data_IF_153684847991
#
_entry.id   IF_153684847991
#
_cell.length_a   1.000
_cell.length_b   1.000
_cell.length_c   1.000
_cell.angle_alpha   90.00
_cell.angle_beta   90.00
_cell.angle_gamma   90.00
#
_symmetry.space_group_name_H-M   'P 1'
#
loop_
_entity.id
_entity.type
_entity.pdbx_description
1 polymer ?
#
# COMPACT_ATOMS: atom_id res chain seq x y z
N UNK A 1 34.03 -36.01 1.88
CA UNK A 1 33.34 -35.90 1.11
C UNK A 1 31.60 -35.68 1.03
N UNK A 2 31.45 -34.67 1.66
CA UNK A 2 30.23 -33.86 1.08
C UNK A 2 28.85 -34.88 1.05
N UNK A 3 27.98 -33.71 1.89
CA UNK A 3 27.77 -32.86 1.30
C UNK A 3 26.90 -32.28 2.68
N UNK A 4 27.25 -31.01 3.48
CA UNK A 4 25.93 -30.31 4.16
C UNK A 4 24.91 -29.79 3.10
N UNK A 5 23.99 -29.94 3.29
CA UNK A 5 22.16 -29.18 2.54
C UNK A 5 22.22 -27.93 3.28
N UNK A 6 23.16 -27.12 2.78
CA UNK A 6 22.77 -25.26 3.05
C UNK A 6 21.69 -24.94 2.33
N UNK A 7 20.57 -24.79 2.85
CA UNK A 7 19.16 -24.23 2.60
C UNK A 7 19.99 -22.79 2.12
N UNK A 8 19.58 -22.33 0.53
CA UNK A 8 19.97 -20.96 0.27
C UNK A 8 18.90 -20.09 0.01
N UNK A 9 17.69 -20.38 1.31
CA UNK A 9 16.67 -19.28 0.77
C UNK A 9 16.81 -17.99 1.89
N UNK A 10 16.92 -17.19 1.34
CA UNK A 10 16.71 -15.72 1.33
C UNK A 10 16.40 -15.03 3.31
N UNK A 11 15.00 -15.69 3.60
CA UNK A 11 14.43 -15.46 4.84
C UNK A 11 15.20 -16.39 6.26
N UNK A 12 16.32 -17.00 6.16
CA UNK A 12 17.30 -17.37 7.32
C UNK A 12 17.62 -16.31 8.07
N UNK A 13 17.90 -14.97 7.54
CA UNK A 13 19.26 -14.10 8.05
C UNK A 13 18.02 -12.87 8.94
N UNK A 14 16.66 -13.09 8.86
CA UNK A 14 16.47 -11.90 10.36
C UNK A 14 15.42 -13.02 11.28
N UNK A 15 16.46 -12.56 12.87
CA UNK A 15 16.16 -13.38 14.09
C UNK A 15 14.83 -12.29 14.47
N UNK A 16 13.65 -13.34 14.57
CA UNK A 16 12.45 -12.57 14.96
C UNK A 16 11.84 -13.71 15.68
N UNK A 17 11.57 -14.46 16.47
CA UNK A 17 10.67 -14.87 17.39
C UNK A 17 9.67 -14.07 17.84
N UNK A 18 8.39 -14.43 17.40
CA UNK A 18 7.17 -15.06 18.33
C UNK A 18 6.45 -15.59 17.72
N UNK A 19 5.86 -17.19 17.93
CA UNK A 19 4.99 -17.97 17.33
C UNK A 19 5.58 -18.72 15.72
N UNK A 20 6.29 -19.57 15.74
CA UNK A 20 6.69 -20.36 14.33
C UNK A 20 5.70 -21.16 13.99
N UNK A 21 5.36 -20.32 12.83
CA UNK A 21 4.38 -20.83 11.83
C UNK A 21 5.50 -21.80 10.77
N UNK A 22 5.40 -23.13 11.39
CA UNK A 22 5.87 -24.02 10.74
C UNK A 22 5.58 -23.98 9.06
N UNK A 23 6.22 -23.42 7.57
CA UNK A 23 6.00 -23.12 6.47
C UNK A 23 6.40 -24.41 5.87
N UNK A 24 6.87 -25.51 6.55
CA UNK A 24 6.87 -26.66 5.85
C UNK A 24 6.10 -27.55 6.06
N UNK A 25 4.59 -27.52 6.24
CA UNK A 25 3.28 -28.02 6.20
C UNK A 25 2.64 -27.98 5.02
N UNK A 26 2.72 -29.02 3.89
CA UNK A 26 2.05 -28.95 2.27
C UNK A 26 0.16 -28.56 2.51
N UNK A 27 0.00 -28.81 3.32
CA UNK A 27 -1.66 -28.85 3.61
C UNK A 27 -2.17 -27.20 4.09
N UNK A 28 -1.43 -26.28 4.40
CA UNK A 28 -1.67 -24.85 4.71
C UNK A 28 -1.27 -23.87 3.36
N UNK A 29 -0.81 -24.59 2.32
CA UNK A 29 -0.64 -24.15 1.00
C UNK A 29 -1.46 -23.43 0.32
N UNK A 30 -2.89 -24.37 0.55
CA UNK A 30 -4.24 -24.16 -0.21
C UNK A 30 -5.06 -23.16 0.71
N UNK A 31 -4.99 -22.48 1.90
CA UNK A 31 -5.26 -21.58 2.42
C UNK A 31 -5.30 -19.71 1.61
N UNK A 32 -3.77 -20.09 1.59
CA UNK A 32 -3.29 -19.04 1.11
C UNK A 32 -3.11 -18.57 -0.05
N UNK A 33 -3.50 -19.72 -0.89
CA UNK A 33 -3.75 -19.56 -2.62
C UNK A 33 -5.10 -18.76 -3.06
N UNK A 34 -5.80 -19.39 -2.11
CA UNK A 34 -7.17 -19.53 -2.16
C UNK A 34 -7.61 -18.01 -1.91
N UNK A 35 -7.00 -17.36 -0.95
CA UNK A 35 -6.95 -16.35 -0.56
C UNK A 35 -6.33 -15.51 -1.41
N UNK A 36 -5.10 -15.72 -2.29
CA UNK A 36 -4.73 -14.76 -3.53
C UNK A 36 -5.56 -15.09 -4.35
N UNK A 37 -6.34 -16.32 -4.78
CA UNK A 37 -7.18 -16.29 -5.69
C UNK A 37 -8.70 -15.36 -5.69
N UNK A 38 -8.88 -15.28 -4.46
CA UNK A 38 -10.42 -14.45 -4.31
C UNK A 38 -9.72 -12.77 -3.85
N UNK A 39 -8.59 -12.72 -3.39
CA UNK A 39 -8.44 -11.45 -3.30
C UNK A 39 -8.07 -10.44 -3.67
N UNK A 40 -7.69 -10.67 -5.00
CA UNK A 40 -7.17 -9.52 -6.04
C UNK A 40 -8.03 -8.88 -7.85
N UNK A 41 -9.06 -9.34 -7.00
CA UNK A 41 -10.41 -8.81 -7.95
C UNK A 41 -10.45 -7.06 -8.28
N UNK A 42 -10.34 -6.50 -7.19
CA UNK A 42 -10.46 -5.11 -6.70
C UNK A 42 -9.39 -4.40 -6.13
N UNK A 43 -7.65 -4.70 -6.34
CA UNK A 43 -6.69 -3.61 -6.71
C UNK A 43 -7.05 -2.74 -7.99
N UNK A 44 -7.87 -1.95 -7.90
CA UNK A 44 -7.68 -1.47 -8.83
C UNK A 44 -6.87 -0.36 -8.40
N UNK A 45 -6.15 -0.29 -9.25
CA UNK A 45 -4.62 1.00 -8.93
C UNK A 45 -5.24 2.12 -8.91
N UNK A 46 -5.02 3.26 -8.67
CA UNK A 46 -4.72 4.40 -8.18
C UNK A 46 -6.14 4.51 -7.21
N UNK A 47 -6.52 4.29 -6.13
CA UNK A 47 -7.72 4.53 -4.83
C UNK A 47 -7.14 5.95 -4.42
N UNK A 48 -8.36 6.50 -3.86
CA UNK A 48 -7.61 7.82 -2.82
C UNK A 48 -7.32 7.29 -1.39
N UNK A 49 -6.59 7.57 -0.49
CA UNK A 49 -6.58 7.06 0.79
C UNK A 49 -7.42 7.79 1.94
N UNK A 50 -8.26 8.65 1.93
CA UNK A 50 -9.41 9.13 2.27
C UNK A 50 -10.48 8.67 2.14
N UNK A 51 -11.01 8.68 1.04
CA UNK A 51 -11.98 7.89 0.72
C UNK A 51 -12.50 6.54 0.06
N UNK A 52 -11.18 6.37 0.07
CA UNK A 52 -11.18 4.23 -0.74
C UNK A 52 -11.46 4.44 -2.03
N UNK A 53 -12.00 5.07 -2.53
CA UNK A 53 -12.57 5.38 -3.71
C UNK A 53 -11.53 5.63 -5.16
N UNK A 54 -11.83 5.24 -6.08
CA UNK A 54 -11.26 5.35 -7.49
C UNK A 54 -10.66 7.15 -7.64
N UNK A 55 -9.40 7.38 -7.72
CA UNK A 55 -9.20 8.99 -8.03
C UNK A 55 -9.36 9.28 -9.79
N UNK A 56 -9.33 8.60 -10.76
CA UNK A 56 -9.58 9.04 -11.81
C UNK A 56 -11.18 9.42 -11.37
N UNK A 57 -11.95 8.39 -11.61
CA UNK A 57 -13.18 9.05 -11.43
C UNK A 57 -13.62 10.51 -10.94
N UNK A 58 -12.46 10.71 -9.93
CA UNK A 58 -12.63 11.93 -8.95
C UNK A 58 -11.86 12.69 -8.93
N UNK A 59 -11.10 13.09 -10.35
CA UNK A 59 -10.27 14.06 -10.57
C UNK A 59 -9.19 14.20 -9.88
N UNK A 60 -8.14 13.52 -9.49
CA UNK A 60 -6.84 13.05 -8.98
C UNK A 60 -6.38 14.24 -9.02
N UNK A 61 -5.55 14.67 -7.81
CA UNK A 61 -4.25 15.75 -7.12
C UNK A 61 -3.38 15.27 -6.87
N UNK A 62 -2.28 15.78 -7.23
CA UNK A 62 -0.92 15.65 -6.60
C UNK A 62 -0.52 16.77 -5.59
N UNK A 63 0.39 16.73 -4.38
CA UNK A 63 0.91 17.24 -3.79
C UNK A 63 1.95 17.46 -3.92
N UNK A 64 2.28 18.98 -3.85
CA UNK A 64 4.12 19.10 -3.65
C UNK A 64 5.16 18.30 -3.20
N UNK A 65 4.41 17.69 -2.31
CA UNK A 65 5.33 16.09 -1.73
C UNK A 65 4.75 14.76 -2.40
N UNK A 66 4.35 14.58 -3.22
CA UNK A 66 4.27 13.51 -3.90
C UNK A 66 3.14 12.66 -4.03
N UNK A 67 2.07 13.19 -2.70
CA UNK A 67 1.27 11.98 -2.56
C UNK A 67 -0.35 12.74 -3.21
N UNK A 68 -0.84 11.61 -3.70
CA UNK A 68 -2.33 11.84 -4.60
C UNK A 68 -3.75 11.43 -3.71
N UNK A 69 -4.45 12.38 -4.13
CA UNK A 69 -5.60 12.25 -3.31
C UNK A 69 -7.17 12.57 -4.18
N UNK A 70 -8.34 12.42 -4.21
CA UNK A 70 -9.62 13.13 -5.05
C UNK A 70 -9.22 14.88 -4.65
N UNK A 71 -9.73 15.48 -5.52
CA UNK A 71 -9.87 16.43 -5.05
C UNK A 71 -10.75 17.32 -3.85
N UNK A 72 -12.06 16.54 -3.56
CA UNK A 72 -12.81 17.04 -2.67
C UNK A 72 -11.83 16.70 -1.77
N UNK A 73 -11.58 15.37 -1.30
CA UNK A 73 -10.77 15.05 -0.30
C UNK A 73 -9.95 15.49 -0.01
N UNK A 74 -8.63 16.28 -0.81
CA UNK A 74 -7.50 16.79 -0.28
C UNK A 74 -7.85 18.60 0.05
N UNK A 75 -8.77 19.44 -0.47
CA UNK A 75 -9.09 20.17 -0.32
C UNK A 75 -9.69 20.68 1.09
N UNK A 76 -10.67 19.29 1.45
CA UNK A 76 -11.24 19.21 3.09
C UNK A 76 -10.04 18.93 3.99
N UNK A 77 -8.92 18.51 3.53
CA UNK A 77 -7.88 18.31 4.42
C UNK A 77 -7.22 19.27 4.67
N UNK A 78 -6.98 20.69 3.66
CA UNK A 78 -6.08 21.47 3.58
C UNK A 78 -6.97 22.52 4.21
N UNK A 79 -8.34 22.65 4.30
CA UNK A 79 -9.57 23.34 4.95
C UNK A 79 -9.22 23.34 6.33
N UNK A 80 -9.28 21.91 6.72
CA UNK A 80 -9.41 22.13 8.51
C UNK A 80 -7.48 21.61 8.99
N UNK A 81 -6.71 20.79 8.24
CA UNK A 81 -5.28 21.03 8.95
C UNK A 81 -4.13 22.02 8.11
N UNK A 82 -4.29 22.40 7.23
CA UNK A 82 -3.57 22.89 5.68
C UNK A 82 -2.15 22.06 5.90
N UNK A 83 -2.38 20.67 5.94
CA UNK A 83 -0.74 19.73 5.90
C UNK A 83 -1.36 18.75 4.87
N UNK A 84 -0.58 17.78 4.33
CA UNK A 84 -0.81 16.57 3.95
C UNK A 84 -1.31 15.68 4.43
N UNK A 85 -2.31 14.74 4.47
CA UNK A 85 -2.60 13.65 5.02
C UNK A 85 -1.43 12.49 5.34
N UNK A 86 -1.25 12.63 4.30
CA UNK A 86 0.00 10.88 4.49
C UNK A 86 1.57 11.42 5.19
N UNK A 87 1.85 12.89 5.14
CA UNK A 87 3.23 12.89 5.01
C UNK A 87 3.17 14.26 6.11
N UNK A 88 2.13 15.24 6.40
CA UNK A 88 1.90 15.95 7.49
C UNK A 88 2.84 17.45 6.87
N UNK A 89 3.40 17.26 5.74
CA UNK A 89 4.01 18.64 5.31
C UNK A 89 3.05 19.63 4.82
N UNK A 90 3.51 20.47 5.27
CA UNK A 90 2.31 22.21 5.22
C UNK A 90 2.45 22.38 3.44
N UNK A 91 0.92 22.12 3.25
CA UNK A 91 0.22 22.40 1.69
C UNK A 91 -0.93 23.65 2.12
N UNK A 92 -1.03 24.14 0.88
CA UNK A 92 -1.91 25.35 0.04
C UNK A 92 -3.09 24.53 -1.17
N UNK A 93 -4.23 25.20 -1.27
CA UNK A 93 -4.65 25.11 -2.57
C UNK A 93 -4.28 25.26 -3.71
N UNK A 94 -3.33 26.07 -3.66
CA UNK A 94 -2.29 26.69 -4.69
C UNK A 94 -1.48 26.13 -4.84
N UNK A 95 -1.22 25.01 -4.88
CA UNK A 95 0.16 23.82 -4.52
C UNK A 95 -0.02 22.38 -5.39
N UNK A 96 -1.76 22.55 -5.35
CA UNK A 96 -2.27 21.57 -6.24
C UNK A 96 -1.65 21.30 -7.60
N UNK A 97 -1.28 20.19 -8.26
CA UNK A 97 -1.68 19.81 -9.59
C UNK A 97 -2.22 18.62 -9.46
N UNK A 98 -3.66 19.07 -10.94
CA UNK A 98 -4.15 17.82 -11.26
C UNK A 98 -3.36 16.87 -12.03
N UNK A 99 -3.93 15.87 -11.93
CA UNK A 99 -3.22 14.95 -12.52
C UNK A 99 -3.95 14.30 -13.83
N UNK A 100 -4.03 13.76 -14.84
CA UNK A 100 -4.52 13.21 -16.16
C UNK A 100 -3.58 11.80 -15.90
N UNK A 101 -4.37 11.09 -14.95
CA UNK A 101 -4.57 9.64 -15.62
C UNK A 101 -4.88 8.83 -16.04
#
# INVERSE_FOLDING_TARGET
MSSEMQCHCRACRLNVPTDIIDLCSPEKQSAKRLRRELGDLEDTPYKCPICMENVRRRQPAATPCGHVFCIDCIQKAIEDFRKCPMCNKKITYKQLTRIFL
#
